data_IF_660146858417
#
_entry.id   IF_660146858417
#
_cell.length_a   1.000
_cell.length_b   1.000
_cell.length_c   1.000
_cell.angle_alpha   90.00
_cell.angle_beta   90.00
_cell.angle_gamma   90.00
#
_symmetry.space_group_name_H-M   'P 1'
#
loop_
_entity.id
_entity.type
_entity.pdbx_description
1 polymer ?
#
# COMPACT_ATOMS: atom_id res chain seq x y z
N UNK A 1 -6.18 17.10 -4.00
CA UNK A 1 -6.71 17.41 -2.25
C UNK A 1 -8.22 16.88 -2.37
N UNK A 2 -8.46 15.92 -1.24
CA UNK A 2 -10.18 15.58 -1.11
C UNK A 2 -10.92 16.34 -1.37
N UNK A 3 -11.05 17.36 -1.59
CA UNK A 3 -11.90 18.78 -1.71
C UNK A 3 -12.36 19.22 -3.78
N UNK A 4 -11.41 18.60 -4.51
CA UNK A 4 -11.50 18.53 -5.72
C UNK A 4 -12.18 17.93 -6.47
N UNK A 5 -12.98 17.85 -7.01
CA UNK A 5 -13.54 16.53 -7.99
C UNK A 5 -12.63 16.16 -8.57
N UNK A 6 -13.00 14.89 -8.97
CA UNK A 6 -11.67 14.06 -10.00
C UNK A 6 -11.69 14.82 -10.91
N UNK A 7 -10.99 14.47 -12.22
CA UNK A 7 -10.74 14.78 -13.28
C UNK A 7 -10.82 13.46 -14.28
N UNK A 8 -11.04 11.88 -13.44
CA UNK A 8 -10.94 10.74 -13.80
C UNK A 8 -11.97 10.26 -14.46
N UNK A 9 -12.17 9.88 -15.63
CA UNK A 9 -13.45 8.86 -15.92
C UNK A 9 -14.17 8.21 -14.88
N UNK A 10 -15.92 8.44 -14.79
CA UNK A 10 -16.38 7.94 -14.09
C UNK A 10 -16.77 6.27 -14.10
N UNK A 11 -16.53 6.46 -15.56
CA UNK A 11 -16.92 4.60 -15.65
C UNK A 11 -15.53 3.59 -15.30
N UNK A 12 -15.97 2.92 -15.10
CA UNK A 12 -14.85 1.76 -14.88
C UNK A 12 -14.46 0.84 -15.63
N UNK A 13 -13.24 1.37 -15.24
CA UNK A 13 -11.87 0.19 -17.09
C UNK A 13 -11.97 -1.03 -16.01
N UNK A 14 -12.68 -2.10 -16.35
CA UNK A 14 -12.35 -3.44 -16.07
C UNK A 14 -11.09 -4.05 -16.01
N UNK A 15 -10.68 -4.36 -15.06
CA UNK A 15 -9.41 -5.45 -14.89
C UNK A 15 -9.38 -7.13 -15.31
N UNK A 16 -8.83 -7.06 -15.96
CA UNK A 16 -8.80 -8.82 -16.81
C UNK A 16 -8.17 -9.50 -15.31
N UNK A 17 -9.07 -10.55 -15.07
CA UNK A 17 -8.59 -11.51 -13.62
C UNK A 17 -7.15 -12.04 -14.39
N UNK A 18 -6.04 -11.97 -13.43
CA UNK A 18 -4.94 -12.84 -13.44
C UNK A 18 -5.21 -14.27 -12.89
N UNK A 19 -5.12 -15.25 -13.07
CA UNK A 19 -5.25 -16.20 -12.43
C UNK A 19 -3.75 -16.56 -11.58
N UNK A 20 -3.91 -16.63 -10.24
CA UNK A 20 -2.62 -16.38 -9.52
C UNK A 20 -2.99 -17.78 -8.29
N UNK A 21 -2.61 -18.46 -7.72
CA UNK A 21 -2.32 -19.33 -6.61
C UNK A 21 -3.51 -18.46 -5.39
N UNK A 22 -4.14 -19.14 -4.83
CA UNK A 22 -4.41 -18.95 -3.10
C UNK A 22 -3.39 -18.41 -2.14
N UNK A 23 -3.62 -17.01 -1.46
CA UNK A 23 -2.87 -16.60 -0.52
C UNK A 23 -1.86 -17.37 -0.30
N UNK A 24 -2.21 -18.33 1.00
CA UNK A 24 -1.64 -19.02 1.47
C UNK A 24 -0.91 -20.21 0.85
N UNK A 25 -1.22 -20.44 -0.11
CA UNK A 25 -0.86 -21.51 -0.97
C UNK A 25 0.74 -21.01 -1.90
N UNK A 26 0.82 -19.66 -2.50
CA UNK A 26 1.76 -18.46 -3.32
C UNK A 26 2.66 -18.37 -1.95
N UNK A 27 2.11 -18.16 -1.00
CA UNK A 27 3.08 -18.17 -0.03
C UNK A 27 3.82 -19.72 0.59
N UNK A 28 3.47 -20.53 0.92
CA UNK A 28 4.01 -21.81 0.99
C UNK A 28 4.68 -22.52 -0.26
N UNK A 29 4.50 -22.19 -1.42
CA UNK A 29 5.19 -22.26 -2.39
C UNK A 29 6.30 -21.79 -2.54
N UNK A 30 6.57 -20.52 -2.28
CA UNK A 30 7.65 -19.62 -2.43
C UNK A 30 8.76 -19.92 -1.62
N UNK A 31 7.81 -20.39 0.07
CA UNK A 31 8.91 -20.53 1.06
C UNK A 31 9.77 -21.82 0.55
N UNK A 32 8.89 -23.29 -0.04
CA UNK A 32 10.13 -24.28 -0.69
C UNK A 32 10.84 -23.75 -1.92
N UNK A 33 10.30 -23.22 -3.14
CA UNK A 33 10.92 -22.44 -3.64
C UNK A 33 12.36 -22.12 -3.73
N UNK A 34 12.00 -21.16 -2.87
CA UNK A 34 12.76 -19.65 -2.48
C UNK A 34 12.77 -18.65 -3.64
N UNK A 35 11.44 -18.72 -3.98
CA UNK A 35 11.06 -17.29 -4.80
C UNK A 35 9.97 -16.19 -3.72
N UNK A 36 9.88 -15.20 -4.40
CA UNK A 36 9.42 -14.05 -4.04
C UNK A 36 7.92 -14.06 -3.83
N UNK A 37 6.78 -14.17 -3.02
CA UNK A 37 5.86 -14.07 -2.42
C UNK A 37 4.74 -12.98 -3.73
N UNK A 38 3.71 -13.17 -4.31
CA UNK A 38 2.84 -12.33 -5.09
C UNK A 38 2.72 -10.89 -3.80
N UNK A 39 2.63 -11.34 -2.59
CA UNK A 39 2.55 -10.31 -1.50
C UNK A 39 3.87 -10.05 -0.31
N UNK A 40 4.99 -9.83 -0.80
CA UNK A 40 6.12 -9.49 0.11
C UNK A 40 6.27 -8.23 1.01
N UNK A 41 6.91 -8.60 1.57
CA UNK A 41 6.97 -7.43 3.06
C UNK A 41 6.92 -6.12 2.45
N UNK A 42 7.56 -5.66 1.52
CA UNK A 42 7.84 -4.42 1.13
C UNK A 42 6.30 -3.83 0.78
N UNK A 43 5.35 -4.74 0.07
CA UNK A 43 4.06 -4.00 -0.16
C UNK A 43 3.35 -3.84 1.21
N UNK A 44 2.81 -4.39 2.16
CA UNK A 44 3.07 -4.50 3.46
C UNK A 44 3.51 -3.19 4.11
N UNK A 45 4.70 -3.16 3.71
CA UNK A 45 5.72 -1.98 4.44
C UNK A 45 5.08 -0.64 3.65
N UNK A 46 4.75 -0.47 2.19
CA UNK A 46 4.20 0.25 1.64
C UNK A 46 2.87 0.96 1.92
N UNK A 47 2.07 -0.25 2.24
CA UNK A 47 1.22 0.03 2.79
C UNK A 47 1.00 0.65 4.30
N UNK A 48 1.51 0.44 5.01
CA UNK A 48 1.27 0.37 6.60
C UNK A 48 1.96 1.74 6.83
N UNK A 49 3.05 2.03 6.12
CA UNK A 49 3.79 4.15 6.18
C UNK A 49 1.95 5.06 5.97
N UNK A 50 1.38 4.92 4.93
CA UNK A 50 0.94 5.95 4.51
C UNK A 50 -0.76 5.93 5.49
N UNK A 51 -1.07 4.31 6.36
CA UNK A 51 -1.95 4.26 7.35
C UNK A 51 -1.43 5.20 8.33
N UNK A 52 -0.23 4.72 8.65
CA UNK A 52 -0.03 5.39 9.80
C UNK A 52 0.40 6.89 9.88
N UNK A 53 0.40 7.50 8.16
CA UNK A 53 0.60 8.87 8.23
C UNK A 53 -0.87 9.51 8.62
N UNK A 54 -1.86 8.51 8.05
CA UNK A 54 -3.45 9.25 7.99
C UNK A 54 -3.43 8.94 9.50
N UNK A 55 -3.14 7.91 10.09
CA UNK A 55 -3.88 8.19 11.44
C UNK A 55 -3.54 9.20 12.63
N UNK A 56 -1.63 9.97 12.35
CA UNK A 56 -1.03 10.53 13.08
C UNK A 56 -2.02 11.53 13.05
N UNK A 57 -1.85 12.00 11.21
CA UNK A 57 -2.55 13.13 10.66
C UNK A 57 -4.34 13.72 11.32
N UNK A 58 -5.07 12.82 11.34
CA UNK A 58 -5.99 12.63 11.98
C UNK A 58 -6.03 12.99 13.65
N UNK A 59 -5.04 12.65 14.35
CA UNK A 59 -4.83 12.80 15.93
C UNK A 59 -4.15 14.15 15.88
N UNK A 60 -3.30 14.95 15.20
CA UNK A 60 -2.82 15.39 15.23
C UNK A 60 -3.22 17.26 14.55
N UNK A 61 -4.34 16.58 13.47
CA UNK A 61 -4.61 17.57 12.88
C UNK A 61 -3.95 18.68 11.95
N UNK A 62 -2.60 17.82 11.55
CA UNK A 62 -1.59 18.36 10.97
C UNK A 62 -0.82 17.20 9.63
N UNK A 63 -0.44 18.00 8.72
CA UNK A 63 0.17 17.25 7.48
C UNK A 63 0.92 16.63 8.26
N UNK A 64 1.17 14.85 7.71
CA UNK A 64 2.28 13.97 7.95
C UNK A 64 3.49 14.14 6.60
N UNK A 65 4.52 14.24 6.66
CA UNK A 65 5.39 13.34 5.75
C UNK A 65 5.88 12.11 6.12
N UNK A 66 6.77 11.66 4.90
CA UNK A 66 7.46 10.32 5.26
C UNK A 66 9.16 10.28 4.57
N UNK A 67 10.07 10.81 5.62
CA UNK A 67 11.54 10.28 5.10
C UNK A 67 12.00 8.74 4.90
N UNK A 68 12.17 8.49 3.54
CA UNK A 68 12.20 7.28 3.61
C UNK A 68 13.98 6.79 3.52
N UNK A 69 15.15 7.87 3.60
CA UNK A 69 15.74 7.87 4.27
C UNK A 69 16.34 7.41 5.98
N UNK A 70 15.58 8.10 6.27
CA UNK A 70 15.70 7.87 7.89
C UNK A 70 14.37 6.97 8.09
N UNK A 71 13.33 6.55 7.46
CA UNK A 71 12.25 5.41 7.45
C UNK A 71 11.54 6.64 8.34
N UNK A 72 11.05 7.53 8.83
CA UNK A 72 10.50 8.61 9.80
C UNK A 72 9.51 9.11 9.25
N UNK A 73 8.11 9.38 9.96
CA UNK A 73 7.13 10.28 9.56
C UNK A 73 7.28 11.34 10.62
N UNK A 74 7.24 12.47 10.16
CA UNK A 74 7.29 13.81 10.64
C UNK A 74 6.16 14.70 10.53
N UNK A 75 5.72 15.76 11.11
CA UNK A 75 5.00 17.30 10.33
C UNK A 75 5.71 17.55 9.66
N UNK A 76 4.69 17.71 8.49
CA UNK A 76 5.47 18.64 7.20
C UNK A 76 4.79 19.57 6.56
#
# INVERSE_FOLDING_TARGET
GAIKPSTLPKADTPVEPVEIPDHFLDWLQCLRTRQTTNAPIEAGYHHSVPVIMGTRAMDTGKRQIFDPRQREIREG
#
